data_IF_319006223398
#
_entry.id   IF_319006223398
#
_cell.length_a   1.000
_cell.length_b   1.000
_cell.length_c   1.000
_cell.angle_alpha   90.00
_cell.angle_beta   90.00
_cell.angle_gamma   90.00
#
_symmetry.space_group_name_H-M   'P 1'
#
loop_
_entity.id
_entity.type
_entity.pdbx_description
1 polymer ?
#
# COMPACT_ATOMS: atom_id res chain seq x y z
N UNK A 1 -20.53 -11.24 6.33
CA UNK A 1 -20.48 -9.83 5.16
C UNK A 1 -19.39 -9.35 5.62
N UNK A 2 -18.59 -8.95 4.38
CA UNK A 2 -17.10 -8.27 4.33
C UNK A 2 -17.58 -7.14 4.64
N UNK A 3 -16.76 -6.04 5.34
CA UNK A 3 -16.22 -4.53 5.04
C UNK A 3 -15.97 -4.36 3.66
N UNK A 4 -15.33 -5.10 3.06
CA UNK A 4 -15.19 -4.41 1.48
C UNK A 4 -15.99 -4.81 0.61
N UNK A 5 -17.11 -5.45 1.22
CA UNK A 5 -17.88 -5.66 -0.04
C UNK A 5 -17.47 -6.16 -1.34
N UNK A 6 -17.58 -5.89 -2.45
CA UNK A 6 -17.47 -6.71 -4.03
C UNK A 6 -15.36 -6.14 -4.30
N UNK A 7 -15.50 -5.17 -3.31
CA UNK A 7 -14.09 -4.63 -4.11
C UNK A 7 -13.02 -5.29 -3.29
N UNK A 8 -12.73 -6.44 -2.81
CA UNK A 8 -12.08 -7.41 -2.03
C UNK A 8 -11.03 -7.86 -3.30
N UNK A 9 -11.43 -8.48 -4.53
CA UNK A 9 -10.88 -8.47 -5.53
C UNK A 9 -9.78 -7.60 -5.87
N UNK A 10 -10.88 -5.97 -6.01
CA UNK A 10 -10.54 -4.94 -6.57
C UNK A 10 -8.62 -4.66 -5.82
N UNK A 11 -8.94 -4.91 -4.26
CA UNK A 11 -7.63 -4.64 -3.23
C UNK A 11 -6.80 -5.35 -3.47
N UNK A 12 -6.92 -6.78 -3.70
CA UNK A 12 -5.84 -7.50 -4.13
C UNK A 12 -4.81 -7.18 -5.97
N UNK A 13 -5.65 -6.60 -6.48
CA UNK A 13 -5.07 -6.48 -7.66
C UNK A 13 -4.66 -5.08 -7.73
N UNK A 14 -4.54 -4.18 -6.84
CA UNK A 14 -4.23 -2.84 -6.58
C UNK A 14 -2.87 -3.02 -5.67
N UNK A 15 -3.01 -4.19 -5.11
CA UNK A 15 -1.85 -3.95 -3.85
C UNK A 15 -1.19 -5.15 -4.99
N UNK A 16 -1.25 -5.75 -5.62
CA UNK A 16 -0.10 -6.91 -6.93
C UNK A 16 0.12 -5.96 -7.66
N UNK A 17 -0.42 -4.82 -8.20
CA UNK A 17 -0.18 -3.96 -9.45
C UNK A 17 1.01 -3.07 -8.45
N UNK A 18 0.87 -2.35 -7.38
CA UNK A 18 1.30 -1.55 -6.61
C UNK A 18 2.58 -2.25 -6.24
N UNK A 19 2.67 -3.92 -6.21
CA UNK A 19 4.01 -4.14 -5.40
C UNK A 19 5.12 -4.50 -7.03
N UNK A 20 4.26 -4.70 -7.79
CA UNK A 20 4.86 -5.29 -8.78
C UNK A 20 5.60 -3.73 -9.60
N UNK A 21 4.79 -2.72 -9.50
CA UNK A 21 5.70 -1.54 -9.79
C UNK A 21 6.42 -1.29 -8.86
N UNK A 22 6.78 -1.63 -7.41
CA UNK A 22 7.98 -1.26 -6.86
C UNK A 22 9.07 -2.10 -6.98
N UNK A 23 8.69 -3.75 -7.18
CA UNK A 23 9.69 -4.91 -7.67
C UNK A 23 10.23 -4.08 -8.71
N UNK A 24 9.76 -3.44 -10.13
CA UNK A 24 10.01 -3.17 -10.96
C UNK A 24 11.42 -2.01 -10.92
N UNK A 25 10.85 -1.02 -10.13
CA UNK A 25 11.46 0.00 -10.04
C UNK A 25 13.33 -0.23 -9.43
N UNK A 26 13.11 -1.41 -8.44
CA UNK A 26 14.28 -2.01 -7.73
C UNK A 26 15.13 -2.56 -8.42
N UNK A 27 14.18 -3.29 -9.31
CA UNK A 27 15.24 -4.16 -10.81
C UNK A 27 15.81 -2.74 -11.46
N UNK A 28 14.93 -1.71 -11.96
CA UNK A 28 15.63 -1.16 -13.15
C UNK A 28 16.87 -0.50 -11.93
N UNK A 29 16.94 -0.12 -10.64
CA UNK A 29 17.95 0.44 -9.59
C UNK A 29 18.83 -1.07 -9.89
N UNK A 30 19.02 -1.67 -9.92
CA UNK A 30 19.87 -2.94 -9.72
C UNK A 30 20.79 -2.87 -11.15
N UNK A 31 19.75 -2.68 -12.26
CA UNK A 31 20.16 -2.34 -13.52
C UNK A 31 21.58 -1.41 -13.87
N UNK A 32 21.11 -0.45 -13.72
CA UNK A 32 21.80 0.83 -13.73
C UNK A 32 23.11 0.46 -12.20
N UNK A 33 23.39 -0.63 -12.01
CA UNK A 33 24.46 -0.64 -10.88
C UNK A 33 24.26 0.03 -9.90
N UNK A 34 22.93 0.76 -9.71
CA UNK A 34 22.12 1.21 -8.03
C UNK A 34 22.11 0.12 -6.82
N UNK A 35 22.30 0.45 -5.68
CA UNK A 35 22.13 -0.22 -4.47
C UNK A 35 21.00 -0.51 -4.62
N UNK A 36 20.05 -1.91 -3.86
CA UNK A 36 18.84 -1.90 -3.98
C UNK A 36 18.07 -0.91 -3.07
N UNK A 37 16.85 -0.89 -3.55
CA UNK A 37 15.66 0.23 -2.78
C UNK A 37 15.57 -0.09 -1.67
N UNK A 38 15.01 -1.08 -1.91
CA UNK A 38 15.11 -1.90 -0.45
C UNK A 38 15.30 -3.95 0.26
N UNK A 39 15.31 -3.81 1.59
CA UNK A 39 16.19 -5.48 1.37
C UNK A 39 14.05 -6.00 1.94
N UNK A 40 13.52 -5.62 2.49
CA UNK A 40 12.14 -6.58 2.79
C UNK A 40 11.19 -5.61 2.09
N UNK A 41 10.51 -6.32 1.49
CA UNK A 41 8.66 -5.21 0.69
C UNK A 41 7.66 -6.66 1.39
N UNK A 42 7.09 -5.84 2.23
CA UNK A 42 6.25 -7.08 3.29
C UNK A 42 4.56 -5.93 1.99
N UNK A 43 3.75 -6.68 2.32
CA UNK A 43 1.92 -6.19 2.11
C UNK A 43 0.80 -6.79 2.66
N UNK A 44 0.16 -6.18 2.95
CA UNK A 44 -1.27 -7.04 3.48
C UNK A 44 -2.37 -6.22 3.04
N UNK A 45 -3.62 -7.06 3.08
CA UNK A 45 -5.14 -6.01 3.19
C UNK A 45 -5.44 -6.45 4.52
N UNK A 46 -5.58 -5.17 5.00
CA UNK A 46 -6.37 -5.53 6.80
C UNK A 46 -7.58 -6.56 6.30
N UNK A 47 -7.27 -7.62 7.39
CA UNK A 47 -8.46 -8.34 7.90
C UNK A 47 -9.69 -7.49 8.15
N UNK A 48 -11.02 -8.30 7.60
CA UNK A 48 -12.55 -7.53 7.84
C UNK A 48 -12.23 -6.98 9.27
N UNK A 49 -12.15 -8.17 10.49
CA UNK A 49 -12.53 -8.25 11.65
C UNK A 49 -11.38 -6.40 12.53
N UNK A 50 -10.16 -6.27 11.86
CA UNK A 50 -9.45 -5.25 11.98
C UNK A 50 -9.86 -4.28 11.37
N UNK A 51 -10.34 -4.27 10.18
CA UNK A 51 -10.86 -2.81 9.84
C UNK A 51 -12.29 -2.54 10.66
N UNK A 52 -13.20 -3.47 10.59
CA UNK A 52 -14.18 -3.18 11.79
C UNK A 52 -14.04 -2.30 12.70
N UNK A 53 -13.12 -2.97 14.13
CA UNK A 53 -12.70 -3.02 14.85
C UNK A 53 -11.62 -1.26 14.94
N UNK A 54 -11.34 -0.65 14.13
CA UNK A 54 -10.38 0.26 13.64
C UNK A 54 -11.60 1.40 13.01
N UNK A 55 -12.67 1.34 12.34
CA UNK A 55 -13.68 2.30 12.34
C UNK A 55 -14.76 2.41 13.66
N UNK A 56 -15.12 1.17 14.19
CA UNK A 56 -15.59 1.81 15.99
C UNK A 56 -14.39 2.06 16.54
N UNK A 57 -13.48 1.69 17.14
CA UNK A 57 -12.32 3.15 17.10
C UNK A 57 -12.14 4.30 17.05
N UNK A 58 -12.42 4.55 15.49
CA UNK A 58 -11.99 5.96 15.36
C UNK A 58 -14.08 6.80 15.17
N UNK A 59 -14.82 6.10 15.47
CA UNK A 59 -16.34 6.63 15.41
C UNK A 59 -16.16 6.45 13.82
N UNK A 60 -16.15 6.04 13.61
CA UNK A 60 -16.61 5.63 11.31
C UNK A 60 -18.11 5.31 11.74
N UNK A 61 -19.00 5.37 11.32
CA UNK A 61 -19.88 4.46 10.65
C UNK A 61 -19.28 2.69 9.87
N UNK A 62 -19.10 1.47 10.53
CA UNK A 62 -19.22 0.78 10.03
C UNK A 62 -19.70 0.02 8.42
N UNK A 63 -19.17 1.16 7.43
CA UNK A 63 -19.54 0.56 6.37
C UNK A 63 -17.87 0.22 5.50
N UNK A 64 -18.65 -0.08 4.04
CA UNK A 64 -17.61 -0.22 3.25
C UNK A 64 -17.30 0.98 2.48
N UNK A 65 -18.12 1.82 2.43
CA UNK A 65 -17.80 3.83 2.36
C UNK A 65 -16.75 4.12 3.60
N UNK A 66 -16.51 4.04 4.51
CA UNK A 66 -15.97 4.35 5.79
C UNK A 66 -14.47 3.80 6.19
N UNK A 67 -14.47 2.51 5.20
CA UNK A 67 -13.35 1.55 5.52
C UNK A 67 -12.23 1.54 4.06
N UNK A 68 -12.90 1.91 2.97
CA UNK A 68 -11.86 2.51 1.72
C UNK A 68 -11.72 3.88 1.65
N UNK A 69 -12.62 4.95 2.28
CA UNK A 69 -12.59 6.54 2.11
C UNK A 69 -11.72 6.63 3.27
N UNK A 70 -12.12 6.41 4.51
CA UNK A 70 -12.01 7.18 5.59
C UNK A 70 -10.81 6.48 6.22
N UNK A 71 -10.31 4.90 6.07
CA UNK A 71 -9.29 3.92 6.41
C UNK A 71 -8.80 4.42 5.47
N UNK A 72 -7.41 5.01 5.47
CA UNK A 72 -6.17 5.29 4.61
C UNK A 72 -5.39 4.08 4.55
N UNK A 73 -5.27 2.65 5.53
CA UNK A 73 -4.41 1.76 5.76
C UNK A 73 -5.54 0.10 4.89
N UNK A 74 -5.94 0.29 4.38
CA UNK A 74 -6.89 -0.88 3.95
C UNK A 74 -6.01 -1.73 2.88
N UNK A 75 -5.55 -0.94 2.25
CA UNK A 75 -4.07 -2.10 1.50
C UNK A 75 -2.77 -1.10 2.64
N UNK A 76 -1.85 -1.97 2.67
CA UNK A 76 -0.37 -1.08 4.13
C UNK A 76 0.66 -1.91 3.21
N UNK A 77 1.44 -1.44 2.67
CA UNK A 77 2.95 -1.91 1.99
C UNK A 77 3.46 -0.82 3.29
N UNK A 78 4.95 -1.79 3.55
CA UNK A 78 6.12 -2.27 4.38
C UNK A 78 7.22 -2.22 3.40
N UNK A 79 7.76 -1.05 3.43
CA UNK A 79 9.25 -1.16 2.54
C UNK A 79 10.69 -0.78 3.63
N UNK A 80 11.06 -2.40 3.82
CA UNK A 80 12.54 -1.99 4.74
C UNK A 80 13.63 -1.81 3.87
N UNK A 81 14.12 -0.43 3.87
CA UNK A 81 15.22 0.04 3.07
C UNK A 81 16.57 0.32 4.51
N UNK A 82 17.94 -0.32 3.49
CA UNK A 82 19.36 -0.09 4.45
C UNK A 82 19.82 1.48 4.62
N UNK A 83 19.28 2.37 3.88
CA UNK A 83 19.15 3.65 4.07
C UNK A 83 18.19 4.96 3.60
N UNK A 84 18.53 5.88 4.45
CA UNK A 84 17.32 7.14 4.50
C UNK A 84 17.19 7.93 3.42
N UNK A 85 18.65 7.81 2.81
CA UNK A 85 18.21 7.87 1.23
C UNK A 85 17.62 7.35 0.08
N UNK A 86 17.24 6.74 0.03
CA UNK A 86 16.67 5.50 -0.43
C UNK A 86 15.15 5.66 -0.10
N UNK A 87 14.93 5.78 1.17
CA UNK A 87 13.32 6.09 1.75
C UNK A 87 12.85 7.35 1.06
N UNK A 88 13.56 8.51 1.22
CA UNK A 88 13.20 10.05 0.27
C UNK A 88 12.66 9.56 -1.05
N UNK A 89 13.72 8.82 -2.02
CA UNK A 89 13.39 8.23 -3.25
C UNK A 89 12.00 7.84 -3.69
N UNK A 90 11.99 6.69 -2.77
CA UNK A 90 10.84 5.50 -2.80
C UNK A 90 9.70 6.63 -2.23
N UNK A 91 9.56 7.29 -1.49
CA UNK A 91 8.20 8.78 -0.77
C UNK A 91 8.07 9.31 -2.39
N UNK A 92 9.27 10.13 -2.75
CA UNK A 92 9.07 10.84 -3.91
C UNK A 92 8.11 10.29 -4.63
N UNK A 93 8.76 8.89 -5.56
CA UNK A 93 7.78 7.99 -6.49
C UNK A 93 6.53 7.37 -6.07
N UNK A 94 6.28 7.19 -5.06
CA UNK A 94 5.21 6.43 -4.20
C UNK A 94 3.79 7.91 -4.70
N UNK A 95 4.07 9.34 -4.28
CA UNK A 95 3.43 10.34 -4.47
C UNK A 95 3.23 10.33 -5.35
N UNK A 96 4.25 10.76 -6.71
CA UNK A 96 4.56 10.76 -7.80
C UNK A 96 3.23 9.80 -9.02
N UNK A 97 3.52 9.02 -8.74
CA UNK A 97 2.50 7.49 -9.56
C UNK A 97 1.47 7.52 -8.75
N UNK A 98 0.76 7.43 -7.92
CA UNK A 98 -0.72 7.79 -6.88
C UNK A 98 -1.20 8.66 -6.97
N UNK A 99 -0.71 10.06 -7.36
CA UNK A 99 -1.13 11.47 -7.85
C UNK A 99 -1.57 11.79 -8.96
N UNK A 100 -0.95 10.91 -10.27
CA UNK A 100 -1.11 11.38 -11.23
C UNK A 100 -2.65 10.40 -11.76
N UNK A 101 -3.11 10.08 -11.20
CA UNK A 101 -4.60 8.85 -12.03
C UNK A 101 -5.92 9.52 -10.56
N UNK A 102 -5.61 10.63 -9.75
CA UNK A 102 -6.63 11.43 -9.67
C UNK A 102 -7.32 12.64 -10.23
#
# INVERSE_FOLDING_TARGET
MNIYGDYEDTLNQVMEDLLAKIQQLNQQAIDLHQPKLYEHLISRIKTPASMVEKCQRKGYPVTTTSALRKCKDAIWVRIVCNSLMILTTALAFCTKQIGAQL
#
